data_IF_078802335125
#
_entry.id   IF_078802335125
#
_cell.length_a   1.000
_cell.length_b   1.000
_cell.length_c   1.000
_cell.angle_alpha   90.00
_cell.angle_beta   90.00
_cell.angle_gamma   90.00
#
_symmetry.space_group_name_H-M   'P 1'
#
loop_
_entity.id
_entity.type
_entity.pdbx_description
1 polymer ?
#
# COMPACT_ATOMS: atom_id res chain seq x y z
N UNK A 1 -1.01 -1.70 -8.18
CA UNK A 1 -2.25 -0.65 -8.44
C UNK A 1 -1.41 0.14 -8.49
N UNK A 2 -0.71 0.61 -9.81
CA UNK A 2 -0.68 1.91 -10.57
C UNK A 2 -0.83 1.88 -11.06
N UNK A 3 -2.03 2.22 -11.07
CA UNK A 3 -2.88 2.66 -12.63
C UNK A 3 -3.19 4.14 -13.36
N UNK A 4 -2.04 4.57 -12.51
CA UNK A 4 -1.86 6.14 -13.20
C UNK A 4 -0.27 6.22 -13.21
N UNK A 5 0.51 7.24 -14.17
CA UNK A 5 1.57 7.22 -14.56
C UNK A 5 2.39 8.47 -13.78
N UNK A 6 2.78 8.03 -12.49
CA UNK A 6 3.24 8.90 -11.72
C UNK A 6 4.97 9.69 -12.25
N UNK A 7 4.72 10.90 -12.92
CA UNK A 7 5.48 11.70 -14.03
C UNK A 7 6.63 12.22 -13.44
N UNK A 8 6.05 12.88 -12.23
CA UNK A 8 6.84 13.87 -10.99
C UNK A 8 6.10 14.44 -9.64
N UNK A 9 6.91 14.49 -8.99
CA UNK A 9 6.27 15.63 -7.67
C UNK A 9 7.18 16.82 -8.11
N UNK A 10 6.65 17.43 -7.49
CA UNK A 10 7.17 19.39 -7.53
C UNK A 10 6.75 19.68 -5.89
N UNK A 11 7.73 20.67 -5.14
CA UNK A 11 7.62 20.49 -3.85
C UNK A 11 8.12 21.93 -4.00
N UNK A 12 7.19 22.92 -2.90
CA UNK A 12 7.49 24.60 -2.56
C UNK A 12 9.05 24.24 -1.74
N UNK A 13 9.37 23.26 -1.38
CA UNK A 13 10.73 23.13 -0.35
C UNK A 13 12.11 23.01 -0.99
N UNK A 14 12.03 23.79 -2.40
CA UNK A 14 13.59 23.99 -3.16
C UNK A 14 13.34 25.24 -3.86
N UNK A 15 14.29 26.14 -3.44
CA UNK A 15 14.65 27.33 -4.49
C UNK A 15 13.46 28.43 -4.05
N UNK A 16 13.82 29.32 -4.92
CA UNK A 16 13.04 30.56 -5.32
C UNK A 16 11.96 29.90 -6.03
N UNK A 17 11.23 30.98 -6.41
CA UNK A 17 9.57 30.85 -6.82
C UNK A 17 9.64 30.73 -8.41
N UNK A 18 10.57 31.29 -9.24
CA UNK A 18 11.33 31.36 -10.15
C UNK A 18 11.44 29.44 -11.10
N UNK A 19 12.33 29.07 -9.41
CA UNK A 19 12.62 27.57 -9.47
C UNK A 19 11.61 26.94 -10.22
N UNK A 20 10.66 26.76 -8.75
CA UNK A 20 9.53 25.99 -8.75
C UNK A 20 8.64 25.99 -10.38
N UNK A 21 8.63 27.45 -10.17
CA UNK A 21 8.04 27.66 -11.89
C UNK A 21 8.15 26.58 -13.16
N UNK A 22 9.48 26.90 -13.24
CA UNK A 22 10.13 26.51 -14.20
C UNK A 22 10.65 24.76 -13.91
N UNK A 23 9.76 24.17 -12.70
CA UNK A 23 9.77 22.60 -12.72
C UNK A 23 8.47 22.45 -13.01
N UNK A 24 7.52 23.20 -12.32
CA UNK A 24 6.23 23.12 -12.78
C UNK A 24 5.99 22.97 -14.40
N UNK A 25 6.71 24.12 -15.51
CA UNK A 25 6.69 23.66 -16.68
C UNK A 25 6.74 22.71 -16.84
N UNK A 26 8.35 22.26 -16.71
CA UNK A 26 8.51 20.82 -17.06
C UNK A 26 7.72 20.01 -16.66
N UNK A 27 7.38 19.52 -15.64
CA UNK A 27 6.28 18.46 -15.54
C UNK A 27 5.10 18.71 -16.38
N UNK A 28 4.31 20.06 -16.45
CA UNK A 28 3.64 20.18 -17.38
C UNK A 28 3.52 19.70 -19.18
N UNK A 29 5.20 20.32 -19.60
CA UNK A 29 5.41 19.36 -20.97
C UNK A 29 5.91 18.14 -20.97
N UNK A 30 6.59 17.81 -19.69
CA UNK A 30 6.53 15.98 -19.63
C UNK A 30 4.85 15.44 -19.90
N UNK A 31 4.09 16.00 -19.00
CA UNK A 31 2.62 14.97 -18.93
C UNK A 31 1.95 15.71 -20.29
N UNK A 32 1.79 16.79 -21.06
CA UNK A 32 1.42 17.01 -22.49
C UNK A 32 2.28 15.74 -23.61
N UNK A 33 3.23 16.08 -23.39
CA UNK A 33 4.09 15.60 -24.79
C UNK A 33 4.19 13.65 -24.42
N UNK A 34 4.07 13.28 -23.18
CA UNK A 34 3.32 11.95 -22.87
C UNK A 34 2.49 11.27 -22.81
N UNK A 35 1.28 11.84 -22.72
CA UNK A 35 -0.05 12.09 -23.06
C UNK A 35 -0.38 12.00 -24.94
N UNK A 36 0.23 12.73 -25.44
CA UNK A 36 0.26 12.46 -27.25
C UNK A 36 0.85 11.41 -27.65
N UNK A 37 1.53 11.06 -26.80
CA UNK A 37 2.75 9.72 -27.03
C UNK A 37 1.90 8.10 -27.18
N UNK A 38 0.75 8.32 -25.98
CA UNK A 38 -0.27 7.61 -25.34
C UNK A 38 0.85 6.49 -24.48
N UNK A 39 1.93 7.15 -23.51
CA UNK A 39 3.07 6.34 -23.06
C UNK A 39 2.19 5.73 -21.87
N UNK A 40 2.80 4.71 -21.92
CA UNK A 40 2.12 3.84 -20.22
C UNK A 40 3.67 3.61 -19.56
N UNK A 41 3.85 3.83 -18.53
CA UNK A 41 4.75 3.18 -17.78
C UNK A 41 4.73 2.26 -17.31
N UNK A 42 5.74 1.25 -17.75
CA UNK A 42 6.09 0.06 -16.92
C UNK A 42 6.30 0.04 -15.04
N UNK A 43 5.42 -0.67 -14.75
CA UNK A 43 5.47 -1.25 -13.45
C UNK A 43 6.85 -1.35 -12.99
N UNK A 44 7.96 -0.85 -12.08
CA UNK A 44 9.55 -1.35 -11.87
C UNK A 44 9.06 -2.48 -10.76
N UNK A 45 10.43 -3.43 -10.83
CA UNK A 45 10.86 -4.12 -9.62
C UNK A 45 10.37 -4.12 -8.67
N UNK A 46 10.29 -2.68 -7.59
CA UNK A 46 10.12 -2.71 -6.39
C UNK A 46 8.36 -2.08 -6.71
N UNK A 47 7.88 -1.60 -7.35
CA UNK A 47 6.56 -1.42 -7.34
C UNK A 47 5.77 -3.01 -7.60
N UNK A 48 6.13 -4.00 -8.11
CA UNK A 48 5.67 -5.16 -8.34
C UNK A 48 6.18 -5.77 -6.73
N UNK A 49 7.34 -5.63 -6.30
CA UNK A 49 7.47 -6.23 -5.21
C UNK A 49 6.57 -5.77 -3.75
N UNK A 50 6.90 -4.62 -3.92
CA UNK A 50 5.91 -3.85 -2.88
C UNK A 50 4.82 -4.28 -2.76
N UNK A 51 3.79 -4.70 -3.58
CA UNK A 51 2.51 -5.03 -3.99
C UNK A 51 2.55 -6.19 -3.39
N UNK A 52 3.22 -7.15 -3.95
CA UNK A 52 2.81 -8.92 -3.19
C UNK A 52 3.54 -8.92 -2.30
N UNK A 53 4.36 -8.31 -1.68
CA UNK A 53 4.42 -8.58 -0.24
C UNK A 53 3.14 -7.91 0.45
N UNK A 54 2.74 -7.15 0.49
CA UNK A 54 1.10 -6.37 0.76
C UNK A 54 0.07 -6.82 0.92
N UNK A 55 -0.01 -7.52 -0.50
CA UNK A 55 -0.86 -8.67 -0.88
C UNK A 55 -1.21 -9.68 -0.15
N UNK A 56 -0.16 -10.66 0.14
CA UNK A 56 0.57 -11.67 0.74
C UNK A 56 0.29 -11.35 2.03
N UNK A 57 0.81 -10.06 3.11
CA UNK A 57 0.22 -10.50 4.09
C UNK A 57 -1.09 -9.78 4.43
N UNK A 58 -1.91 -8.92 3.73
CA UNK A 58 -3.59 -8.77 3.84
C UNK A 58 -4.58 -10.17 3.50
N UNK A 59 -4.01 -10.84 2.63
CA UNK A 59 -4.55 -12.35 2.64
C UNK A 59 -4.12 -12.89 3.76
N UNK A 60 -3.24 -13.18 4.38
CA UNK A 60 -2.99 -13.70 5.66
C UNK A 60 -3.12 -13.23 6.61
N UNK A 61 -2.20 -12.64 7.66
CA UNK A 61 -2.12 -11.87 8.72
C UNK A 61 -3.10 -10.79 9.35
N UNK A 62 -3.14 -9.74 8.37
CA UNK A 62 -3.30 -8.27 7.83
C UNK A 62 -5.02 -8.50 7.54
N UNK A 63 -5.83 -9.64 7.21
CA UNK A 63 -7.22 -9.43 6.59
C UNK A 63 -8.29 -8.81 7.60
N UNK A 64 -8.09 -9.24 8.97
CA UNK A 64 -8.86 -8.29 10.27
C UNK A 64 -8.74 -6.91 10.22
N UNK A 65 -8.11 -6.62 10.15
CA UNK A 65 -7.73 -4.82 10.46
C UNK A 65 -7.81 -3.90 8.94
N UNK A 66 -7.92 -5.04 7.73
CA UNK A 66 -7.47 -4.58 6.70
C UNK A 66 -9.27 -5.16 6.19
N UNK A 67 -9.83 -5.22 6.09
CA UNK A 67 -11.48 -5.53 5.65
C UNK A 67 -11.47 -5.03 4.14
N UNK A 68 -11.50 -3.53 4.43
CA UNK A 68 -11.68 -2.87 3.34
C UNK A 68 -10.93 -3.02 1.87
N UNK A 69 -9.26 -3.17 2.48
CA UNK A 69 -8.57 -3.91 1.17
C UNK A 69 -8.80 -4.93 0.67
N UNK A 70 -9.02 -6.13 1.77
CA UNK A 70 -9.39 -7.12 1.25
C UNK A 70 -10.67 -7.58 0.72
N UNK A 71 -11.78 -6.60 0.74
CA UNK A 71 -12.85 -7.23 -0.21
C UNK A 71 -12.21 -6.52 -1.72
N UNK A 72 -11.63 -4.71 -1.65
CA UNK A 72 -11.37 -4.60 -2.78
C UNK A 72 -10.51 -5.57 -3.86
N UNK A 73 -9.31 -6.36 -2.94
CA UNK A 73 -8.69 -7.59 -3.84
C UNK A 73 -9.38 -8.54 -4.45
N UNK A 74 -10.50 -8.93 -3.22
CA UNK A 74 -11.23 -9.97 -4.22
C UNK A 74 -11.74 -9.57 -4.94
N UNK A 75 -12.84 -8.01 -4.61
CA UNK A 75 -13.63 -7.74 -6.00
C UNK A 75 -12.66 -7.86 -7.44
N UNK A 76 -11.23 -6.74 -7.41
CA UNK A 76 -10.96 -6.85 -8.49
C UNK A 76 -9.91 -7.92 -9.16
N UNK A 77 -9.85 -9.08 -8.28
CA UNK A 77 -8.86 -10.62 -8.68
C UNK A 77 -7.59 -10.06 -8.38
N UNK A 78 -7.23 -9.23 -7.76
CA UNK A 78 -5.47 -9.23 -7.14
C UNK A 78 -4.91 -9.76 -6.27
N UNK A 79 -5.58 -11.36 -5.85
CA UNK A 79 -5.20 -12.84 -5.68
C UNK A 79 -4.46 -13.35 -6.39
N UNK A 80 -3.91 -12.82 -6.95
CA UNK A 80 -3.52 -13.69 -8.59
C UNK A 80 -2.16 -15.02 -7.96
N UNK A 81 -2.58 -15.33 -7.16
CA UNK A 81 -1.58 -16.58 -6.26
C UNK A 81 -2.02 -17.32 -5.75
N UNK A 82 -1.83 -18.93 -5.70
CA UNK A 82 -2.22 -20.11 -4.73
C UNK A 82 -2.17 -19.68 -3.53
N UNK A 83 -3.04 -19.32 -2.50
CA UNK A 83 -3.06 -19.43 -1.27
C UNK A 83 -3.64 -20.85 -0.68
N UNK A 84 -2.22 -21.24 -0.22
CA UNK A 84 -1.94 -22.73 0.34
C UNK A 84 -1.66 -23.00 2.02
N UNK A 85 -1.79 -21.97 2.88
CA UNK A 85 -1.73 -21.61 4.21
C UNK A 85 -2.54 -22.22 4.58
N UNK A 86 -3.18 -23.13 5.77
CA UNK A 86 -4.59 -22.93 5.93
C UNK A 86 -4.41 -22.99 7.62
N UNK A 87 -3.53 -22.47 7.69
CA UNK A 87 -3.01 -21.68 9.21
C UNK A 87 -3.78 -20.29 9.38
N UNK A 88 -2.86 -19.25 8.22
CA UNK A 88 -3.30 -18.13 7.82
C UNK A 88 -4.78 -17.94 7.38
N UNK A 89 -5.15 -18.63 6.63
CA UNK A 89 -6.34 -19.16 6.29
C UNK A 89 -7.27 -19.00 7.38
N UNK A 90 -7.47 -20.12 8.27
CA UNK A 90 -8.38 -20.05 9.04
C UNK A 90 -8.18 -18.81 10.09
N UNK A 91 -6.97 -18.10 10.51
CA UNK A 91 -6.82 -17.14 11.96
C UNK A 91 -7.45 -16.02 10.79
N UNK A 92 -7.50 -15.65 9.77
CA UNK A 92 -8.09 -14.54 8.76
C UNK A 92 -9.38 -14.53 8.93
N UNK A 93 -10.14 -15.48 9.27
CA UNK A 93 -11.87 -15.82 8.78
C UNK A 93 -12.02 -15.52 10.31
N UNK A 94 -11.21 -16.36 11.30
CA UNK A 94 -11.36 -16.05 12.65
C UNK A 94 -11.46 -14.71 13.40
N UNK A 95 -10.72 -14.24 12.65
CA UNK A 95 -10.48 -12.97 13.26
C UNK A 95 -11.69 -11.67 12.69
N UNK A 96 -11.70 -11.78 10.96
CA UNK A 96 -12.33 -11.10 10.68
C UNK A 96 -13.93 -11.65 11.44
N UNK A 97 -14.10 -12.67 11.59
CA UNK A 97 -15.80 -13.05 12.69
C UNK A 97 -15.72 -11.69 14.52
N UNK A 98 -14.25 -11.84 14.92
CA UNK A 98 -13.66 -11.40 16.36
C UNK A 98 -14.36 -9.96 16.14
N UNK A 99 -14.03 -9.07 15.10
CA UNK A 99 -14.32 -7.88 14.88
C UNK A 99 -15.52 -7.37 14.27
N UNK A 100 -16.37 -8.40 14.19
CA UNK A 100 -17.26 -7.58 13.46
C UNK A 100 -18.59 -7.20 15.36
N UNK A 101 -17.53 -7.25 16.16
CA UNK A 101 -18.18 -7.13 17.80
C UNK A 101 -17.66 -5.86 18.16
N UNK A 102 -18.41 -5.01 18.16
CA UNK A 102 -17.40 -3.45 18.45
C UNK A 102 -16.77 -3.51 19.38
N UNK A 103 -16.65 -4.23 20.59
CA UNK A 103 -15.62 -4.40 21.91
C UNK A 103 -14.16 -4.70 21.36
N UNK A 104 -14.49 -6.12 20.84
CA UNK A 104 -12.95 -6.53 20.55
C UNK A 104 -12.73 -5.96 19.23
N UNK A 105 -13.06 -5.16 18.43
CA UNK A 105 -12.63 -4.59 17.13
C UNK A 105 -12.19 -2.60 17.79
N UNK A 106 -12.18 -2.17 18.92
CA UNK A 106 -12.36 -1.30 19.74
C UNK A 106 -10.62 -1.86 20.25
N UNK A 107 -10.73 -2.96 20.81
CA UNK A 107 -9.17 -3.63 21.29
C UNK A 107 -8.19 -3.73 20.57
N UNK A 108 -8.57 -4.19 19.37
CA UNK A 108 -7.88 -4.71 18.21
C UNK A 108 -7.17 -3.28 17.80
N UNK A 109 -7.97 -2.04 17.43
CA UNK A 109 -7.53 -1.09 17.09
C UNK A 109 -6.50 -0.02 17.84
N UNK A 110 -6.88 -0.32 19.37
CA UNK A 110 -5.90 0.29 20.56
C UNK A 110 -4.12 -0.47 20.15
N UNK A 111 -4.47 -1.83 20.10
CA UNK A 111 -3.04 -2.59 19.87
C UNK A 111 -2.86 -2.91 18.38
N UNK A 112 -3.21 -2.15 17.22
CA UNK A 112 -2.78 -2.20 15.99
C UNK A 112 -1.44 -1.17 16.09
N UNK A 113 -1.28 -0.15 16.43
CA UNK A 113 -0.22 0.49 16.26
C UNK A 113 1.04 -0.01 17.11
N UNK A 114 0.98 -0.36 18.70
CA UNK A 114 2.01 -0.85 19.59
C UNK A 114 2.31 -2.50 18.57
N UNK A 115 1.95 -3.31 18.21
CA UNK A 115 2.27 -4.55 17.50
C UNK A 115 2.83 -4.07 16.61
N UNK A 116 2.42 -3.76 15.35
CA UNK A 116 2.85 -3.03 14.36
C UNK A 116 4.46 -2.58 14.15
N UNK A 117 4.46 -1.82 15.73
CA UNK A 117 5.94 -1.85 15.72
C UNK A 117 6.65 -2.13 16.11
N UNK A 118 6.28 -3.52 17.19
CA UNK A 118 6.88 -4.55 18.48
C UNK A 118 8.11 -4.50 17.72
N UNK A 119 7.83 -5.77 16.38
CA UNK A 119 9.09 -6.13 15.71
C UNK A 119 10.39 -5.52 15.43
N UNK A 120 9.93 -4.27 15.45
CA UNK A 120 10.97 -3.38 14.74
C UNK A 120 11.92 -2.74 15.90
N UNK A 121 10.87 -2.65 17.48
CA UNK A 121 11.93 -2.10 18.73
C UNK A 121 12.96 -2.43 18.63
N UNK A 122 13.27 -4.29 18.55
CA UNK A 122 14.68 -4.84 19.33
C UNK A 122 15.36 -4.62 17.69
N UNK A 123 15.08 -4.30 16.69
CA UNK A 123 16.31 -3.93 15.68
C UNK A 123 16.51 -2.39 15.98
N UNK A 124 16.48 -1.98 16.70
CA UNK A 124 16.55 0.17 16.94
C UNK A 124 17.17 -0.39 17.99
N UNK A 125 16.64 -0.78 19.22
CA UNK A 125 17.63 -1.35 20.75
C UNK A 125 18.67 -1.73 20.47
N UNK A 126 18.90 -2.32 19.39
CA UNK A 126 20.95 -3.17 19.26
C UNK A 126 21.82 -2.62 18.32
N UNK A 127 21.01 -1.33 17.84
CA UNK A 127 21.91 -0.07 17.71
C UNK A 127 22.36 1.02 18.46
#
# INVERSE_FOLDING_TARGET
MDQANLYGIVTDEFGESEDIDALLQNLAAKLVGNAEKEYVKQVTFRGVGGRKVLRDDIWGRLRFPFIADHEYYEKHGLYDFPNTDPAANKFGLDMIEAVKDPEAKEIIRKMIKPQMVEPHKKVVETK
#
